data_IF_635640955883
#
_entry.id   IF_635640955883
#
_cell.length_a   1.000
_cell.length_b   1.000
_cell.length_c   1.000
_cell.angle_alpha   90.00
_cell.angle_beta   90.00
_cell.angle_gamma   90.00
#
_symmetry.space_group_name_H-M   'P 1'
#
loop_
_entity.id
_entity.type
_entity.pdbx_description
1 polymer ?
#
# COMPACT_ATOMS: atom_id res chain seq x y z
N UNK A 1 -7.86 -6.12 14.03
CA UNK A 1 -9.34 -6.84 13.11
C UNK A 1 -9.18 -5.32 12.37
N UNK A 2 -9.07 -5.52 10.66
CA UNK A 2 -9.92 -4.07 9.84
C UNK A 2 -10.91 -3.85 9.80
N UNK A 3 -11.32 -2.51 9.70
CA UNK A 3 -13.10 -2.23 9.77
C UNK A 3 -13.35 -2.80 8.43
N UNK A 4 -14.45 -3.63 8.42
CA UNK A 4 -15.32 -4.02 7.70
C UNK A 4 -15.69 -3.45 6.70
N UNK A 5 -16.37 -1.98 7.03
CA UNK A 5 -16.91 -0.93 6.89
C UNK A 5 -16.22 -0.16 5.92
N UNK A 6 -14.94 0.14 6.36
CA UNK A 6 -13.87 1.17 6.03
C UNK A 6 -13.98 1.64 4.74
N UNK A 7 -14.25 1.19 3.82
CA UNK A 7 -14.36 1.38 2.73
C UNK A 7 -15.12 1.91 1.62
N UNK A 8 -16.28 2.02 2.78
CA UNK A 8 -17.78 2.26 1.95
C UNK A 8 -17.13 4.21 3.59
N UNK A 9 -16.79 3.96 4.38
CA UNK A 9 -16.64 5.55 4.97
C UNK A 9 -15.89 6.47 4.49
N UNK A 10 -14.59 6.02 4.36
CA UNK A 10 -13.17 6.39 3.91
C UNK A 10 -13.00 6.51 2.40
N UNK A 11 -13.24 7.67 1.38
CA UNK A 11 -12.92 7.92 0.14
C UNK A 11 -11.46 8.14 0.32
N UNK A 12 -10.93 6.75 -1.32
CA UNK A 12 -9.82 6.99 -1.53
C UNK A 12 -9.06 8.06 -2.19
N UNK A 13 -8.33 8.03 -1.20
CA UNK A 13 -7.34 9.23 -1.60
C UNK A 13 -5.62 8.85 -2.17
N UNK A 14 -4.94 9.29 -2.83
CA UNK A 14 -3.96 8.76 -3.63
C UNK A 14 -2.75 9.89 -2.85
N UNK A 15 -1.25 9.50 -3.05
CA UNK A 15 -0.63 10.47 -2.92
C UNK A 15 -0.15 11.21 -3.98
N UNK A 16 -0.31 12.51 -4.09
CA UNK A 16 0.23 13.38 -4.65
C UNK A 16 1.23 13.51 -5.51
N UNK A 17 1.69 13.82 -7.08
CA UNK A 17 2.64 14.24 -7.65
C UNK A 17 3.05 15.46 -8.33
N UNK A 18 4.47 16.05 -7.89
CA UNK A 18 4.71 17.02 -9.22
C UNK A 18 3.93 17.18 -10.33
N UNK A 19 3.49 18.07 -11.27
CA UNK A 19 3.66 18.31 -12.46
C UNK A 19 4.32 17.66 -13.15
N UNK A 20 4.34 17.07 -14.13
CA UNK A 20 5.05 16.25 -15.23
C UNK A 20 6.43 17.31 -15.79
N UNK A 21 5.78 18.89 -15.92
CA UNK A 21 6.61 20.07 -16.60
C UNK A 21 7.33 20.72 -15.73
N UNK A 22 7.25 20.59 -13.88
CA UNK A 22 8.13 20.88 -12.87
C UNK A 22 8.99 19.56 -12.82
N UNK A 23 8.73 18.56 -12.62
CA UNK A 23 9.81 17.20 -12.24
C UNK A 23 10.92 17.23 -13.26
N UNK A 24 10.94 17.20 -14.64
CA UNK A 24 11.84 17.49 -15.59
C UNK A 24 12.51 18.14 -15.33
N UNK A 25 12.89 19.05 -14.39
CA UNK A 25 13.96 20.30 -13.88
C UNK A 25 14.90 19.94 -13.10
N UNK A 26 14.30 18.83 -12.21
CA UNK A 26 14.82 18.27 -11.60
C UNK A 26 15.35 17.11 -10.81
N UNK A 27 16.25 15.94 -10.29
CA UNK A 27 15.81 14.78 -9.69
C UNK A 27 15.19 14.40 -8.40
N UNK A 28 14.86 15.44 -7.71
CA UNK A 28 14.48 15.42 -6.31
C UNK A 28 12.98 14.65 -6.41
N UNK A 29 12.76 14.18 -5.25
CA UNK A 29 11.48 13.10 -5.05
C UNK A 29 9.95 14.38 -5.28
N UNK A 30 9.24 13.75 -6.23
CA UNK A 30 8.05 14.21 -6.51
C UNK A 30 6.87 13.33 -6.15
N UNK A 31 6.90 12.64 -5.37
CA UNK A 31 5.70 11.92 -4.60
C UNK A 31 5.61 12.64 -3.34
N UNK A 32 4.61 13.75 -2.88
CA UNK A 32 4.40 14.03 -2.11
C UNK A 32 3.69 12.99 -1.09
N UNK A 33 3.95 12.38 0.12
CA UNK A 33 3.41 11.44 0.94
C UNK A 33 2.47 11.82 1.48
N UNK A 34 1.76 11.21 1.81
CA UNK A 34 0.18 11.45 2.37
C UNK A 34 0.61 11.30 4.38
N UNK A 35 -0.20 12.23 5.19
CA UNK A 35 -0.02 12.37 6.49
C UNK A 35 0.01 10.94 6.98
N UNK A 36 0.29 11.11 8.49
CA UNK A 36 0.00 9.67 9.28
C UNK A 36 -1.26 9.70 9.54
N UNK A 37 -2.72 10.16 9.48
CA UNK A 37 -3.79 10.39 9.73
C UNK A 37 -4.51 10.08 8.31
N UNK A 38 -4.22 10.66 7.58
CA UNK A 38 -4.66 9.85 5.95
C UNK A 38 -4.24 8.45 5.55
N UNK A 39 -2.87 8.01 5.79
CA UNK A 39 -2.53 6.93 6.08
C UNK A 39 -3.18 5.94 6.57
N UNK A 40 -3.60 6.19 7.96
CA UNK A 40 -4.29 5.55 8.65
C UNK A 40 -5.77 5.17 8.25
N UNK A 41 -6.56 6.13 7.84
CA UNK A 41 -7.79 6.34 7.09
C UNK A 41 -7.46 5.26 5.78
N UNK A 42 -6.89 5.21 5.00
CA UNK A 42 -6.22 4.76 3.50
C UNK A 42 -6.29 2.94 4.49
N UNK A 43 -5.47 2.71 5.40
CA UNK A 43 -5.51 1.73 5.89
C UNK A 43 -6.22 0.76 6.57
N UNK A 44 -7.90 1.72 6.85
CA UNK A 44 -8.90 1.04 7.39
C UNK A 44 -9.78 0.52 6.22
N UNK A 45 -9.09 1.21 5.10
CA UNK A 45 -10.65 0.80 4.18
C UNK A 45 -10.10 -0.93 3.65
N UNK A 46 -8.88 -1.40 4.22
CA UNK A 46 -8.94 -2.78 3.99
C UNK A 46 -9.96 -3.80 4.91
N UNK A 47 -10.91 -4.26 4.87
CA UNK A 47 -12.22 -5.28 5.19
C UNK A 47 -11.70 -6.63 6.04
N UNK A 48 -10.68 -6.58 5.66
CA UNK A 48 -9.70 -8.14 6.21
C UNK A 48 -10.80 -9.15 5.87
N UNK A 49 -10.76 -8.99 4.15
CA UNK A 49 -11.96 -9.96 3.39
C UNK A 49 -11.89 -11.59 3.99
N UNK A 50 -10.81 -12.43 4.49
CA UNK A 50 -10.68 -13.80 4.66
C UNK A 50 -10.10 -14.39 3.41
N UNK A 51 -10.53 -13.92 2.31
CA UNK A 51 -10.11 -14.70 1.02
C UNK A 51 -9.46 -13.19 -0.05
N UNK A 52 -7.74 -13.05 0.59
CA UNK A 52 -7.21 -11.82 0.16
C UNK A 52 -6.28 -11.68 -1.61
N UNK A 53 -7.03 -11.62 -2.36
CA UNK A 53 -6.84 -11.63 -3.54
C UNK A 53 -5.48 -11.16 -3.62
N UNK A 54 -5.57 -10.22 -2.99
CA UNK A 54 -4.45 -9.15 -2.70
C UNK A 54 -2.81 -9.78 -2.55
N UNK A 55 -3.02 -10.67 -1.56
CA UNK A 55 -1.61 -11.69 -1.19
C UNK A 55 -1.83 -12.50 -2.15
N UNK A 56 -2.68 -13.04 -2.71
CA UNK A 56 -2.60 -14.38 -3.19
C UNK A 56 -2.05 -14.97 -4.39
N UNK A 57 -0.80 -13.96 -5.33
CA UNK A 57 -0.22 -14.40 -6.43
C UNK A 57 -1.14 -14.89 -7.53
N UNK A 58 -2.35 -15.23 -7.20
CA UNK A 58 -3.13 -16.52 -8.15
C UNK A 58 -3.23 -15.53 -9.39
N UNK A 59 -2.98 -16.96 -10.67
CA UNK A 59 -2.78 -16.50 -12.05
C UNK A 59 -4.55 -16.64 -12.14
N UNK A 60 -5.27 -15.42 -12.71
CA UNK A 60 -6.66 -15.47 -13.22
C UNK A 60 -6.63 -14.84 -14.87
N UNK A 61 -7.04 -15.58 -15.69
CA UNK A 61 -7.32 -15.45 -16.98
C UNK A 61 -5.46 -14.81 -17.76
N UNK A 62 -4.68 -15.50 -17.12
CA UNK A 62 -3.05 -15.08 -17.41
C UNK A 62 -2.32 -13.48 -16.93
N UNK A 63 -3.27 -12.87 -16.09
CA UNK A 63 -2.62 -12.14 -14.81
C UNK A 63 -2.46 -12.88 -13.89
N UNK A 64 -1.69 -12.38 -13.39
CA UNK A 64 -1.33 -12.53 -11.63
C UNK A 64 -2.00 -12.13 -11.10
N UNK A 65 -2.30 -11.55 -9.82
CA UNK A 65 -3.46 -11.35 -9.28
C UNK A 65 -2.99 -10.90 -7.78
N UNK A 66 -2.72 -9.72 -7.19
CA UNK A 66 -2.30 -9.06 -6.18
C UNK A 66 -0.41 -9.45 -5.63
N UNK A 67 -0.04 -10.01 -4.67
CA UNK A 67 1.41 -10.07 -4.72
C UNK A 67 1.91 -11.22 -4.67
N UNK A 68 2.50 -11.47 -6.07
CA UNK A 68 3.35 -12.58 -6.01
C UNK A 68 4.18 -13.55 -4.63
N UNK A 69 4.52 -12.71 -4.15
CA UNK A 69 5.38 -12.73 -2.53
C UNK A 69 4.58 -13.21 -1.62
N UNK A 70 3.13 -13.33 -1.56
CA UNK A 70 2.34 -13.57 -0.98
C UNK A 70 2.37 -12.36 0.23
N UNK A 71 2.85 -11.29 -0.17
CA UNK A 71 2.61 -10.62 1.57
C UNK A 71 1.50 -10.06 2.02
N UNK A 72 1.60 -10.08 3.46
CA UNK A 72 0.55 -10.01 4.19
C UNK A 72 -0.02 -8.70 4.28
N UNK A 73 -0.90 -8.03 3.33
CA UNK A 73 -1.51 -7.04 3.24
C UNK A 73 -2.29 -6.21 3.92
N UNK A 74 -3.34 -7.13 3.88
CA UNK A 74 -4.26 -7.62 5.08
C UNK A 74 -4.14 -6.80 6.62
N UNK A 75 -3.10 -7.78 7.00
CA UNK A 75 -2.33 -7.94 8.58
C UNK A 75 -1.56 -6.43 8.62
N UNK A 76 -0.58 -5.80 7.39
CA UNK A 76 -0.14 -4.43 7.73
C UNK A 76 -0.82 -3.38 7.64
N UNK A 77 -2.05 -3.54 7.05
CA UNK A 77 -3.27 -2.44 6.79
C UNK A 77 -3.70 -2.43 8.24
N UNK A 78 -3.54 -3.61 8.46
CA UNK A 78 -4.38 -3.15 10.16
C UNK A 78 -3.66 -2.50 11.23
N UNK A 79 -2.45 -3.16 10.92
CA UNK A 79 -1.16 -2.51 11.99
C UNK A 79 -0.77 -0.87 11.90
N UNK A 80 -1.35 -0.46 10.37
CA UNK A 80 -1.06 1.17 9.87
C UNK A 80 -2.21 1.61 11.02
N UNK A 81 -3.64 1.01 10.80
CA UNK A 81 -4.75 1.53 11.02
C UNK A 81 -4.40 1.72 12.58
N UNK A 82 -3.86 0.71 13.12
CA UNK A 82 -4.49 0.53 14.51
C UNK A 82 -3.29 1.60 15.16
N UNK A 83 -2.04 1.78 14.10
CA UNK A 83 -1.00 2.98 14.53
C UNK A 83 0.38 1.95 15.31
N UNK A 84 0.24 0.98 15.11
CA UNK A 84 0.97 -0.11 15.61
C UNK A 84 2.52 -0.42 14.26
N UNK A 85 2.99 1.10 13.98
CA UNK A 85 3.97 0.86 12.90
C UNK A 85 5.19 0.08 13.04
N UNK A 86 6.14 -0.22 14.07
CA UNK A 86 6.91 -1.15 14.25
C UNK A 86 6.68 -2.08 13.61
N UNK A 87 5.64 -3.06 14.49
CA UNK A 87 5.32 -4.40 13.67
C UNK A 87 4.71 -4.10 12.42
N UNK A 88 3.66 -3.34 11.86
CA UNK A 88 3.44 -2.81 10.13
C UNK A 88 4.97 -3.12 9.39
N UNK A 89 5.83 -2.94 10.07
CA UNK A 89 7.25 -2.32 9.04
C UNK A 89 7.91 -3.56 9.00
N UNK A 90 7.91 -4.46 10.46
CA UNK A 90 8.75 -5.97 10.21
C UNK A 90 7.82 -6.71 9.82
N UNK A 91 6.68 -6.37 9.39
CA UNK A 91 5.10 -7.34 8.54
C UNK A 91 5.94 -7.16 6.99
N UNK A 92 6.20 -5.79 6.29
CA UNK A 92 6.42 -5.34 5.50
C UNK A 92 7.69 -6.01 4.73
N UNK A 93 8.50 -5.92 5.58
CA UNK A 93 10.38 -6.48 5.41
C UNK A 93 10.53 -7.75 5.67
N UNK A 94 9.05 -8.70 5.73
CA UNK A 94 9.38 -10.12 5.74
C UNK A 94 9.81 -10.72 4.55
N UNK A 95 8.97 -10.40 3.73
CA UNK A 95 9.35 -10.81 2.27
C UNK A 95 10.01 -9.38 1.14
N UNK A 96 10.66 -8.57 1.57
CA UNK A 96 11.11 -7.91 0.59
C UNK A 96 12.35 -6.82 1.82
N UNK A 97 13.29 -6.96 1.35
CA UNK A 97 14.51 -6.07 1.74
C UNK A 97 14.38 -4.29 1.82
N UNK A 98 14.09 -3.78 0.75
CA UNK A 98 13.97 -2.43 0.36
C UNK A 98 12.60 -2.23 -0.50
N UNK A 99 11.33 -2.20 0.34
CA UNK A 99 9.87 -2.14 -0.36
C UNK A 99 9.93 -0.70 -0.31
N UNK A 100 10.88 0.23 0.32
CA UNK A 100 10.68 1.74 -0.36
C UNK A 100 11.26 1.70 -1.62
N UNK A 101 11.85 0.94 -2.34
CA UNK A 101 12.78 1.24 -3.77
C UNK A 101 11.62 0.16 -4.63
N UNK A 102 11.25 -0.88 -4.44
CA UNK A 102 10.23 -1.89 -5.04
C UNK A 102 9.09 -1.60 -5.49
N UNK A 103 8.64 -0.50 -4.29
CA UNK A 103 7.29 -0.02 -4.41
C UNK A 103 7.07 0.73 -5.56
N UNK A 104 8.35 1.53 -5.83
CA UNK A 104 8.38 2.88 -7.03
C UNK A 104 8.43 2.30 -8.30
N UNK A 105 9.02 1.36 -8.39
CA UNK A 105 9.42 0.59 -9.79
C UNK A 105 8.46 -0.38 -9.99
N UNK A 106 7.38 -1.23 -9.25
CA UNK A 106 6.20 -1.59 -9.40
C UNK A 106 4.91 -0.99 -9.98
N UNK A 107 4.72 -1.82 -11.33
CA UNK A 107 3.67 -1.13 -12.27
C UNK A 107 2.08 -1.55 -11.75
N UNK A 108 2.13 -2.48 -10.86
CA UNK A 108 0.97 -3.42 -10.24
C UNK A 108 -0.03 -2.21 -9.70
N UNK A 109 -1.12 -2.36 -9.17
CA UNK A 109 -2.15 -2.22 -8.03
C UNK A 109 -1.62 -2.23 -7.06
N UNK A 110 -0.86 -3.34 -6.63
CA UNK A 110 -0.31 -3.27 -5.42
C UNK A 110 1.01 -2.08 -5.06
N UNK A 111 1.06 -1.14 -6.25
CA UNK A 111 2.42 0.07 -5.60
C UNK A 111 0.70 1.16 -4.78
N UNK A 112 -0.21 0.92 -4.74
CA UNK A 112 -1.06 1.66 -4.07
C UNK A 112 -1.31 0.89 -2.66
N UNK A 113 -1.02 0.02 -2.20
CA UNK A 113 -1.41 -0.91 -0.72
C UNK A 113 0.34 -0.26 -0.42
N UNK A 114 1.41 -0.22 -0.92
CA UNK A 114 2.37 0.48 -0.49
C UNK A 114 3.34 1.70 -0.68
N UNK A 115 2.53 2.57 -0.81
CA UNK A 115 2.49 3.98 -0.89
C UNK A 115 2.03 4.50 0.35
N UNK A 116 1.83 3.66 1.08
CA UNK A 116 1.55 4.08 2.42
C UNK A 116 3.26 3.88 3.61
N UNK A 117 4.32 3.64 3.08
CA UNK A 117 5.23 3.47 3.82
C UNK A 117 6.82 4.36 3.21
N UNK A 118 6.38 5.30 2.50
CA UNK A 118 7.27 6.60 1.41
C UNK A 118 6.34 7.60 2.08
#
# INVERSE_FOLDING_TARGET
MGKPTGFLEYERVEAKAVSPKERIKNFNEFHTPLSEAEQRCQSARCMDCGVPFCQSGMNIKGMTSGCPLNNLIPEWNDLVYTGNWEQAYNRLHKTSNFPEFTSRVMSCTLREGLYLWT
#
